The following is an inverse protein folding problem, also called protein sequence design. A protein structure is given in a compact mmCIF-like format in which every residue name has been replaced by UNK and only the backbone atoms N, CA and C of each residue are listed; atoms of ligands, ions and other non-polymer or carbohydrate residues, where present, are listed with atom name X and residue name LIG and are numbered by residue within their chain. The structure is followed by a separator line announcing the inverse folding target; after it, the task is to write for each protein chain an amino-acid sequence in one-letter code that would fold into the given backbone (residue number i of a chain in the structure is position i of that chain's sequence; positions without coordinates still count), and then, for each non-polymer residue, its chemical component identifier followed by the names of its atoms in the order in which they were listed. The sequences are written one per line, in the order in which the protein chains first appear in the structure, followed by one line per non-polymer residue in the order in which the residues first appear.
data_IF_438948789339
#
_entry.id   IF_438948789339
#
_cell.length_a   1.000
_cell.length_b   1.000
_cell.length_c   1.000
_cell.angle_alpha   90.00
_cell.angle_beta   90.00
_cell.angle_gamma   90.00
#
_symmetry.space_group_name_H-M   'P 1'
#
loop_
_entity.id
_entity.type
_entity.pdbx_description
1 polymer ?
#
# COMPACT_ATOMS: atom_id res chain seq x y z
N UNK A 1 10.69 -7.70 -2.34
CA UNK A 1 9.82 -7.99 -3.54
C UNK A 1 10.54 -6.28 -4.10
N UNK A 2 9.80 -6.42 -5.84
CA UNK A 2 10.52 -5.22 -6.22
C UNK A 2 8.90 -4.28 -6.43
N UNK A 3 9.29 -3.12 -6.25
CA UNK A 3 8.06 -1.91 -6.62
C UNK A 3 6.89 -2.21 -7.18
N UNK A 4 7.19 -2.48 -8.72
CA UNK A 4 5.86 -2.75 -9.73
C UNK A 4 5.14 -3.64 -9.30
N UNK A 5 5.92 -5.34 -8.78
CA UNK A 5 5.27 -6.26 -7.94
C UNK A 5 4.29 -5.94 -6.95
N UNK A 6 4.69 -4.62 -6.38
CA UNK A 6 3.81 -4.34 -4.64
C UNK A 6 3.10 -3.47 -5.21
N UNK A 7 2.81 -2.92 -6.38
CA UNK A 7 2.04 -1.70 -7.23
C UNK A 7 0.94 -2.94 -7.64
N UNK A 8 1.56 -3.97 -8.25
CA UNK A 8 0.29 -4.76 -9.18
C UNK A 8 -0.22 -6.01 -8.12
N UNK A 9 0.12 -5.92 -6.90
CA UNK A 9 -0.19 -6.62 -6.12
C UNK A 9 -1.48 -5.89 -5.47
N UNK A 10 -1.20 -4.83 -5.19
CA UNK A 10 -2.08 -4.26 -4.59
C UNK A 10 -3.33 -3.55 -5.25
N UNK A 11 -2.98 -3.54 -6.68
CA UNK A 11 -3.77 -3.26 -7.52
C UNK A 11 -4.95 -4.69 -7.52
N UNK A 12 -4.81 -6.03 -7.44
CA UNK A 12 -5.16 -7.24 -7.24
C UNK A 12 -6.32 -7.19 -6.14
N UNK A 13 -5.44 -6.61 -4.88
CA UNK A 13 -6.09 -6.92 -4.09
C UNK A 13 -7.48 -5.66 -3.49
N UNK A 14 -7.25 -4.45 -4.22
CA UNK A 14 -8.31 -3.19 -4.35
C UNK A 14 -9.18 -3.76 -5.30
N UNK A 15 -9.23 -4.76 -6.62
CA UNK A 15 -9.85 -5.29 -7.33
C UNK A 15 -11.20 -6.50 -6.96
N UNK A 16 -10.17 -6.95 -6.12
CA UNK A 16 -10.84 -8.43 -5.18
C UNK A 16 -11.73 -7.72 -3.97
N UNK A 17 -11.28 -7.07 -2.97
CA UNK A 17 -12.11 -6.81 -2.05
C UNK A 17 -12.74 -5.47 -1.65
N UNK A 18 -12.66 -4.57 -3.23
CA UNK A 18 -12.66 -3.26 -3.17
C UNK A 18 -12.66 -2.50 -1.82
N UNK A 19 -11.32 -2.22 -1.48
CA UNK A 19 -10.87 -1.21 -0.56
C UNK A 19 -9.17 -0.47 -0.86
N UNK A 20 -9.39 0.13 -0.32
CA UNK A 20 -8.18 1.67 -0.63
C UNK A 20 -7.28 0.56 -0.03
N UNK A 21 -5.85 0.24 -0.76
CA UNK A 21 -4.44 -0.22 -0.61
C UNK A 21 -3.65 1.08 -0.79
N UNK A 22 -2.44 0.61 -0.12
CA UNK A 22 -1.30 1.50 -0.06
C UNK A 22 0.11 1.10 -0.17
N UNK A 23 1.17 1.14 -1.35
CA UNK A 23 2.31 0.74 -1.01
C UNK A 23 3.34 1.55 -0.26
N UNK A 24 4.06 1.03 0.87
CA UNK A 24 5.34 1.97 1.35
C UNK A 24 6.74 1.53 1.21
N UNK A 25 7.43 2.30 1.49
CA UNK A 25 9.04 1.93 1.26
C UNK A 25 9.20 1.99 2.51
N UNK A 26 9.50 0.27 3.67
CA UNK A 26 10.38 1.14 4.60
C UNK A 26 11.22 1.10 4.94
N UNK A 27 11.93 2.31 5.49
CA UNK A 27 12.86 3.07 5.67
C UNK A 27 13.86 2.41 5.93
N UNK A 28 13.46 1.05 7.07
CA UNK A 28 14.64 0.33 7.77
C UNK A 28 15.32 -1.42 7.22
N UNK A 29 14.59 -1.50 5.84
CA UNK A 29 14.65 -2.69 5.33
C UNK A 29 15.07 -1.90 3.64
N UNK A 30 14.44 -1.02 3.01
CA UNK A 30 14.50 -0.65 1.76
C UNK A 30 13.02 -1.91 0.65
N UNK A 31 12.36 -2.40 2.01
CA UNK A 31 11.77 -3.44 0.98
C UNK A 31 10.05 -2.72 1.19
N UNK A 32 9.39 -2.84 -0.22
CA UNK A 32 8.06 -2.42 -0.84
C UNK A 32 7.02 -3.49 0.01
N UNK A 33 6.19 -2.48 0.82
CA UNK A 33 5.01 -3.34 1.62
C UNK A 33 3.87 -2.78 1.51
N UNK A 34 2.78 -3.81 1.42
CA UNK A 34 1.47 -3.31 0.75
C UNK A 34 0.50 -3.15 2.21
N UNK A 35 -0.35 -2.00 2.65
CA UNK A 35 -0.71 -1.56 3.43
C UNK A 35 -1.94 -1.38 3.59
N UNK A 36 -3.07 -1.21 4.26
CA UNK A 36 -4.96 -1.04 4.33
C UNK A 36 -4.65 -0.08 4.92
N UNK A 37 -5.61 1.01 4.25
CA UNK A 37 -5.99 2.96 5.03
C UNK A 37 -5.65 2.79 6.23
N UNK A 38 -6.56 1.93 7.42
CA UNK A 38 -6.64 1.40 8.56
C UNK A 38 -4.99 1.22 9.07
N UNK A 39 -3.98 0.51 8.47
CA UNK A 39 -2.69 0.35 9.74
C UNK A 39 -1.99 1.45 9.04
N UNK A 40 -2.51 2.06 7.71
CA UNK A 40 -1.52 3.60 7.37
C UNK A 40 -1.61 4.51 8.58
N UNK A 41 -3.04 4.45 8.67
CA UNK A 41 -3.32 5.93 9.40
C UNK A 41 -3.10 5.89 11.21
N UNK A 42 -3.13 4.15 11.49
CA UNK A 42 -2.80 3.95 12.69
C UNK A 42 -1.00 3.94 12.78
N UNK A 43 -0.33 3.71 12.28
CA UNK A 43 1.33 3.74 11.71
C UNK A 43 1.45 5.25 11.42
N UNK A 44 0.66 6.38 11.11
CA UNK A 44 1.34 7.55 10.22
C UNK A 44 2.04 7.31 9.02
N UNK A 45 1.85 6.48 8.31
CA UNK A 45 2.82 5.90 7.08
C UNK A 45 2.78 6.52 6.06
N UNK A 46 1.73 7.75 6.30
CA UNK A 46 1.95 9.07 4.58
C UNK A 46 3.12 9.18 4.32
N UNK A 47 4.46 9.74 4.93
CA UNK A 47 5.34 9.26 4.42
C UNK A 47 6.15 8.66 3.40
N UNK A 48 5.86 7.62 3.86
CA UNK A 48 6.65 6.29 3.19
C UNK A 48 5.69 6.03 2.10
N UNK A 49 4.37 6.49 1.69
CA UNK A 49 3.58 6.11 0.52
C UNK A 49 4.30 6.24 -0.34
N UNK A 50 4.45 5.84 -1.42
CA UNK A 50 4.98 5.21 -2.99
C UNK A 50 4.20 5.24 -4.23
N UNK A 51 3.03 4.35 -3.48
CA UNK A 51 1.55 4.14 -4.60
C UNK A 51 0.09 4.39 -3.92
N UNK A 52 -1.10 4.61 -3.83
CA UNK A 52 -1.93 4.20 -3.26
C UNK A 52 -3.12 4.32 -4.56
N UNK A 53 -3.92 3.39 -4.08
CA UNK A 53 -5.20 2.77 -4.86
C UNK A 53 -6.26 3.14 -3.92
N UNK A 54 -7.42 4.19 -4.29
CA UNK A 54 -8.56 4.12 -3.27
C UNK A 54 -9.66 3.48 -3.76
N UNK A 55 -10.55 3.26 -2.88
CA UNK A 55 -11.83 2.47 -3.67
C UNK A 55 -13.24 4.13 -3.77
N UNK A 56 -13.65 3.95 -4.21
CA UNK A 56 -14.72 5.04 -3.99
C UNK A 56 -15.81 4.15 -2.70
N UNK A 57 -15.49 4.61 -1.59
CA UNK A 57 -16.22 4.67 -0.39
C UNK A 57 -17.15 6.05 -0.27
#
# INVERSE_FOLDING_TARGET
MTKQYAIDKAKILNRENNRSYFVILEPETDEYRIVEKKEKDEKQLNRYVIFSIEADE
#
